data_IF_906580748200
#
_entry.id   IF_906580748200
#
_cell.length_a   1.000
_cell.length_b   1.000
_cell.length_c   1.000
_cell.angle_alpha   90.00
_cell.angle_beta   90.00
_cell.angle_gamma   90.00
#
_symmetry.space_group_name_H-M   'P 1'
#
loop_
_entity.id
_entity.type
_entity.pdbx_description
1 polymer ?
#
# COMPACT_ATOMS: atom_id res chain seq x y z
N UNK A 1 50.68 -34.43 53.99
CA UNK A 1 49.18 -34.30 53.63
C UNK A 1 48.89 -32.44 53.49
N UNK A 2 49.38 -32.33 52.50
CA UNK A 2 48.57 -30.79 51.96
C UNK A 2 48.71 -30.75 50.40
N UNK A 3 47.00 -31.44 50.00
CA UNK A 3 46.84 -31.03 49.19
C UNK A 3 46.79 -29.78 48.41
N UNK A 4 47.75 -28.67 47.43
CA UNK A 4 47.17 -27.47 47.17
C UNK A 4 46.81 -27.15 45.73
N UNK A 5 45.91 -27.43 44.99
CA UNK A 5 45.03 -27.00 44.10
C UNK A 5 43.75 -26.67 44.02
N UNK A 6 43.53 -25.17 43.85
CA UNK A 6 42.44 -25.04 42.52
C UNK A 6 42.55 -23.60 42.30
N UNK A 7 43.69 -23.10 42.49
CA UNK A 7 43.84 -21.45 41.82
C UNK A 7 43.96 -21.16 40.06
N UNK A 8 44.71 -22.46 39.66
CA UNK A 8 44.69 -21.87 38.24
C UNK A 8 43.95 -22.25 37.07
N UNK A 9 43.14 -23.48 38.14
CA UNK A 9 41.53 -23.81 37.12
C UNK A 9 40.57 -22.67 37.75
N UNK A 10 40.48 -21.68 38.64
CA UNK A 10 39.07 -20.43 38.25
C UNK A 10 39.47 -19.59 37.68
N UNK A 11 40.68 -19.10 37.31
CA UNK A 11 41.34 -18.25 36.76
C UNK A 11 41.17 -18.34 35.09
N UNK A 12 41.19 -19.83 34.76
CA UNK A 12 41.68 -19.93 33.31
C UNK A 12 39.37 -19.80 32.92
N UNK A 13 38.86 -20.30 33.72
CA UNK A 13 37.68 -20.44 33.93
C UNK A 13 37.35 -18.80 33.45
N UNK A 14 37.42 -18.20 34.10
CA UNK A 14 37.00 -16.42 34.15
C UNK A 14 37.35 -15.69 33.06
N UNK A 15 38.73 -15.91 32.27
CA UNK A 15 39.06 -15.44 31.57
C UNK A 15 38.46 -16.17 30.14
N UNK A 16 38.04 -17.76 30.22
CA UNK A 16 37.39 -18.39 28.81
C UNK A 16 36.33 -17.51 28.74
N UNK A 17 35.22 -17.43 29.74
CA UNK A 17 33.87 -17.01 30.24
C UNK A 17 34.08 -15.53 29.71
N UNK A 18 34.88 -14.30 30.08
CA UNK A 18 35.06 -13.35 29.52
C UNK A 18 35.53 -12.73 28.02
N UNK A 19 35.95 -14.11 26.97
CA UNK A 19 36.00 -14.03 25.92
C UNK A 19 34.95 -14.29 25.05
N UNK A 20 34.31 -15.44 25.95
CA UNK A 20 33.13 -15.70 25.02
C UNK A 20 31.50 -14.59 25.41
N UNK A 21 31.94 -13.97 26.32
CA UNK A 21 30.65 -12.17 26.34
C UNK A 21 31.83 -11.46 24.98
N UNK A 22 33.10 -11.15 25.28
CA UNK A 22 33.71 -10.56 23.80
C UNK A 22 33.26 -11.06 22.77
N UNK A 23 33.29 -12.46 22.15
CA UNK A 23 33.21 -12.98 21.19
C UNK A 23 31.39 -12.38 20.50
N UNK A 24 30.52 -12.81 21.40
CA UNK A 24 29.35 -12.43 20.76
C UNK A 24 28.61 -11.14 21.06
N UNK A 25 29.64 -10.56 21.74
CA UNK A 25 29.14 -8.45 21.35
C UNK A 25 29.62 -8.23 20.44
N UNK A 26 30.94 -9.01 19.96
CA UNK A 26 31.49 -8.26 18.37
C UNK A 26 30.70 -9.04 17.34
N UNK A 27 30.15 -10.44 17.28
CA UNK A 27 29.35 -10.79 16.47
C UNK A 27 28.32 -10.09 15.80
N UNK A 28 27.11 -9.02 17.38
CA UNK A 28 26.11 -8.77 17.10
C UNK A 28 26.80 -7.23 16.52
N UNK A 29 27.54 -6.55 16.73
CA UNK A 29 27.69 -5.76 16.31
C UNK A 29 28.76 -5.39 14.77
N UNK A 30 29.05 -6.75 14.64
CA UNK A 30 29.39 -6.81 12.93
C UNK A 30 28.02 -7.22 12.24
N UNK A 31 26.93 -7.40 12.54
CA UNK A 31 25.89 -8.17 12.46
C UNK A 31 25.02 -6.89 11.84
N UNK A 32 24.75 -6.21 12.78
CA UNK A 32 23.65 -5.63 12.92
C UNK A 32 23.34 -3.96 12.05
N UNK A 33 24.62 -3.76 11.32
CA UNK A 33 24.57 -2.29 10.22
C UNK A 33 24.17 -2.60 8.78
N UNK A 34 24.30 -3.50 8.89
CA UNK A 34 23.93 -3.38 7.04
C UNK A 34 22.38 -4.01 6.68
N UNK A 35 21.11 -4.28 7.87
CA UNK A 35 20.04 -4.38 7.29
C UNK A 35 19.01 -3.03 7.04
N UNK A 36 19.64 -2.40 8.20
CA UNK A 36 18.45 -0.97 7.91
C UNK A 36 18.83 -0.39 6.70
N UNK A 37 19.88 -0.15 6.08
CA UNK A 37 19.80 0.60 5.28
C UNK A 37 19.12 0.20 3.32
N UNK A 38 19.02 -1.07 3.66
CA UNK A 38 18.00 -1.56 2.52
C UNK A 38 16.85 -1.84 2.20
N UNK A 39 16.17 -1.54 3.68
CA UNK A 39 14.72 -1.03 4.34
C UNK A 39 14.28 0.11 3.48
N UNK A 40 14.89 1.12 3.88
CA UNK A 40 14.34 2.57 3.55
C UNK A 40 14.17 2.59 2.31
N UNK A 41 15.07 1.93 1.33
CA UNK A 41 14.81 1.68 -0.46
C UNK A 41 13.24 1.38 -1.30
N UNK A 42 12.82 0.37 0.12
CA UNK A 42 11.40 -0.49 -0.96
C UNK A 42 10.77 0.45 -0.76
N UNK A 43 10.56 0.99 0.78
CA UNK A 43 9.64 1.69 1.45
C UNK A 43 9.52 3.24 0.30
N UNK A 44 9.98 3.78 -0.14
CA UNK A 44 10.38 5.15 -1.05
C UNK A 44 10.06 4.87 -2.06
N UNK A 45 10.33 3.36 -2.37
CA UNK A 45 9.81 2.92 -4.15
C UNK A 45 8.15 2.64 -4.07
N UNK A 46 7.59 1.82 -3.14
CA UNK A 46 6.52 1.54 -2.63
C UNK A 46 5.73 2.68 -2.27
N UNK A 47 6.00 3.80 -1.84
CA UNK A 47 5.47 4.95 -1.65
C UNK A 47 5.11 5.73 -2.99
N UNK A 48 6.25 5.95 -3.82
CA UNK A 48 6.29 6.45 -4.91
C UNK A 48 5.14 5.74 -5.75
N UNK A 49 4.72 4.52 -5.86
CA UNK A 49 4.24 3.66 -6.91
C UNK A 49 3.12 3.80 -6.14
N UNK A 50 2.44 3.83 -5.06
CA UNK A 50 1.66 4.15 -4.32
C UNK A 50 0.77 5.81 -4.93
N UNK A 51 2.02 6.90 -4.95
CA UNK A 51 1.29 7.97 -5.10
C UNK A 51 1.40 8.27 -6.35
N UNK A 52 1.93 7.39 -7.31
CA UNK A 52 1.65 7.50 -8.54
C UNK A 52 0.28 6.74 -9.23
N UNK A 53 -0.38 6.06 -8.02
CA UNK A 53 -1.68 5.19 -8.51
C UNK A 53 -2.58 6.10 -7.96
N UNK A 54 -2.27 6.69 -7.03
CA UNK A 54 -3.53 7.79 -6.37
C UNK A 54 -3.68 8.66 -7.49
N UNK A 55 -2.08 9.75 -7.80
CA UNK A 55 -2.72 10.09 -9.19
C UNK A 55 -3.10 10.23 -10.19
N UNK A 56 -3.06 8.61 -10.48
CA UNK A 56 -3.55 8.45 -12.20
C UNK A 56 -5.25 7.77 -11.67
N UNK A 57 -5.92 7.61 -10.13
CA UNK A 57 -7.01 7.50 -10.32
C UNK A 57 -7.93 9.06 -10.26
N UNK A 58 -7.15 9.64 -9.22
CA UNK A 58 -7.88 11.18 -9.38
C UNK A 58 -7.53 11.35 -10.60
N UNK A 59 -6.89 11.50 -11.28
CA UNK A 59 -7.10 12.07 -12.67
C UNK A 59 -7.89 11.84 -13.66
N UNK A 60 -8.24 9.70 -13.83
CA UNK A 60 -9.51 9.45 -13.99
C UNK A 60 -10.45 9.98 -13.80
N UNK A 61 -11.12 9.92 -12.65
CA UNK A 61 -12.01 10.24 -11.95
C UNK A 61 -12.37 12.21 -12.56
N UNK A 62 -11.06 12.67 -12.55
CA UNK A 62 -11.62 14.48 -12.79
C UNK A 62 -11.73 14.42 -13.85
N UNK A 63 -11.06 13.50 -15.00
CA UNK A 63 -11.62 13.18 -16.66
C UNK A 63 -13.14 13.17 -16.93
N UNK A 64 -13.42 12.16 -16.18
CA UNK A 64 -14.52 11.59 -16.18
C UNK A 64 -15.77 12.73 -15.56
N UNK A 65 -15.13 13.72 -14.64
CA UNK A 65 -16.08 14.32 -14.21
C UNK A 65 -16.27 15.61 -15.13
N UNK A 66 -15.20 15.88 -15.96
CA UNK A 66 -15.35 16.81 -17.14
C UNK A 66 -15.93 16.32 -18.44
N UNK A 67 -15.75 15.62 -18.61
CA UNK A 67 -16.79 14.33 -19.55
C UNK A 67 -18.09 14.38 -19.99
N UNK A 68 -18.47 14.72 -18.27
CA UNK A 68 -20.21 15.29 -18.04
C UNK A 68 -20.98 14.24 -18.74
N UNK A 69 -21.66 14.03 -19.01
CA UNK A 69 -22.55 13.31 -20.13
C UNK A 69 -22.25 11.69 -20.93
N UNK A 70 -21.18 12.27 -21.10
CA UNK A 70 -19.92 10.84 -21.93
C UNK A 70 -18.85 10.67 -20.91
N UNK A 71 -19.01 10.54 -19.48
CA UNK A 71 -18.98 9.87 -18.46
C UNK A 71 -18.96 8.53 -18.49
N UNK A 72 -17.71 7.83 -18.86
CA UNK A 72 -18.06 6.23 -18.35
C UNK A 72 -18.78 5.94 -17.09
N UNK A 73 -18.76 6.35 -16.03
CA UNK A 73 -19.45 6.47 -15.25
C UNK A 73 -21.09 7.04 -14.75
N UNK A 74 -21.98 6.84 -16.24
CA UNK A 74 -22.99 6.81 -16.45
C UNK A 74 -23.42 5.94 -17.54
N UNK A 75 -22.73 5.76 -18.70
CA UNK A 75 -22.89 4.40 -19.79
C UNK A 75 -22.16 3.50 -19.75
N UNK A 76 -21.29 2.87 -18.83
CA UNK A 76 -20.74 1.83 -18.58
C UNK A 76 -21.55 0.72 -17.27
N UNK A 77 -22.11 -0.07 -17.12
CA UNK A 77 -22.17 -1.16 -16.14
C UNK A 77 -20.90 -2.17 -16.28
N UNK A 78 -20.00 -2.50 -16.94
CA UNK A 78 -19.12 -3.28 -17.51
C UNK A 78 -17.84 -2.85 -17.01
N UNK A 79 -17.57 -4.10 -16.40
CA UNK A 79 -15.52 -3.87 -15.98
C UNK A 79 -14.98 -2.99 -16.78
N UNK A 80 -13.80 -2.17 -16.98
CA UNK A 80 -13.41 -0.91 -17.92
C UNK A 80 -11.53 -1.38 -17.44
N UNK A 81 -11.08 -1.56 -18.02
CA UNK A 81 -9.53 -1.91 -18.45
C UNK A 81 -8.93 -0.61 -18.90
N UNK A 82 -8.29 0.63 -18.26
CA UNK A 82 -7.75 1.49 -18.67
C UNK A 82 -5.93 1.56 -18.49
N UNK A 83 -5.47 2.36 -19.37
CA UNK A 83 -3.82 2.57 -18.63
C UNK A 83 -3.38 3.94 -18.70
N UNK A 84 -2.89 4.55 -17.28
CA UNK A 84 -2.59 5.47 -17.51
C UNK A 84 -1.29 5.67 -18.14
N UNK A 85 -0.91 5.68 -19.27
CA UNK A 85 0.17 5.45 -20.06
C UNK A 85 1.77 6.79 -19.44
N UNK A 86 0.59 8.25 -18.68
CA UNK A 86 1.35 8.97 -18.43
C UNK A 86 2.14 8.88 -16.87
N UNK A 87 1.69 8.34 -16.22
CA UNK A 87 1.98 7.44 -14.34
C UNK A 87 2.43 6.11 -14.90
N UNK A 88 2.64 5.09 -15.82
CA UNK A 88 2.68 3.80 -16.31
C UNK A 88 1.91 2.80 -15.08
N UNK A 89 0.45 3.17 -15.25
CA UNK A 89 -0.80 2.70 -13.83
C UNK A 89 -1.35 1.95 -14.66
N UNK A 90 -2.20 0.68 -14.71
CA UNK A 90 -3.26 0.02 -14.90
C UNK A 90 -4.33 0.42 -13.81
N UNK A 91 -5.54 0.72 -14.54
CA UNK A 91 -6.35 1.01 -13.95
C UNK A 91 -7.86 -0.02 -14.19
N UNK A 92 -8.29 -0.17 -12.97
CA UNK A 92 -10.10 -1.28 -13.55
C UNK A 92 -11.01 -0.50 -13.13
N UNK A 93 -12.25 -0.20 -13.87
CA UNK A 93 -13.26 0.04 -13.26
C UNK A 93 -14.06 -1.06 -13.25
N UNK A 94 -14.26 -1.40 -12.53
CA UNK A 94 -15.48 -2.03 -12.14
C UNK A 94 -17.01 -1.61 -11.48
N UNK A 95 -18.56 -1.64 -12.04
CA UNK A 95 -19.75 -1.56 -12.07
C UNK A 95 -19.68 -2.57 -10.87
N UNK A 96 -19.93 -2.27 -9.32
CA UNK A 96 -20.77 -2.84 -8.33
C UNK A 96 -21.93 -2.78 -8.18
N UNK A 97 -23.03 -2.13 -8.19
CA UNK A 97 -24.67 -1.86 -8.11
C UNK A 97 -25.06 -0.64 -8.34
N UNK A 98 -26.20 -0.20 -9.11
CA UNK A 98 -26.93 0.62 -8.63
C UNK A 98 -27.84 0.45 -7.67
N UNK A 99 -27.92 1.71 -6.62
CA UNK A 99 -28.77 1.86 -5.70
C UNK A 99 -28.75 3.45 -5.08
N UNK A 100 -29.38 3.46 -3.63
CA UNK A 100 -29.27 4.50 -2.69
C UNK A 100 -28.34 5.17 -2.33
N UNK A 101 -27.43 6.15 -2.29
CA UNK A 101 -26.52 7.02 -2.04
C UNK A 101 -26.94 7.92 -0.93
N UNK A 102 -26.24 8.09 -0.10
CA UNK A 102 -26.39 9.80 0.81
C UNK A 102 -25.86 10.64 0.42
N UNK A 103 -26.46 11.74 0.61
CA UNK A 103 -25.83 13.21 0.54
C UNK A 103 -24.76 13.36 1.52
N UNK A 104 -25.35 12.95 2.90
CA UNK A 104 -24.08 13.26 3.50
C UNK A 104 -24.14 12.03 4.27
N UNK A 105 -23.12 11.97 5.06
CA UNK A 105 -22.56 10.69 5.97
C UNK A 105 -23.78 10.57 7.11
N UNK A 106 -24.25 11.65 7.47
CA UNK A 106 -25.48 11.65 8.80
C UNK A 106 -27.07 11.66 7.91
N UNK A 107 -27.11 10.88 6.68
CA UNK A 107 -28.24 11.21 6.30
C UNK A 107 -29.02 10.12 6.64
N UNK A 108 -30.61 10.48 7.26
CA UNK A 108 -31.21 9.94 6.91
C UNK A 108 -32.41 9.01 5.71
N UNK A 109 -32.87 7.64 5.59
CA UNK A 109 -33.03 7.54 4.30
C UNK A 109 -33.92 8.20 3.64
N UNK A 110 -34.63 9.37 4.06
CA UNK A 110 -35.47 10.25 3.46
C UNK A 110 -34.75 11.52 2.19
N UNK A 111 -33.24 11.46 3.22
CA UNK A 111 -32.56 12.27 2.16
C UNK A 111 -31.57 11.65 1.27
N UNK A 112 -31.59 10.22 0.73
CA UNK A 112 -30.91 9.27 -0.20
C UNK A 112 -31.22 9.89 -1.93
N UNK A 113 -30.35 9.72 -2.48
CA UNK A 113 -30.71 9.74 -4.15
C UNK A 113 -29.99 8.34 -5.02
N UNK A 114 -30.77 7.85 -5.91
CA UNK A 114 -30.08 6.84 -6.91
C UNK A 114 -28.73 7.26 -7.36
N UNK A 115 -27.74 6.39 -7.40
CA UNK A 115 -26.84 6.50 -7.43
C UNK A 115 -25.84 4.97 -8.42
N UNK A 116 -25.09 4.85 -9.31
CA UNK A 116 -24.09 4.26 -9.48
C UNK A 116 -23.16 4.06 -8.92
N UNK A 117 -22.58 3.06 -7.83
CA UNK A 117 -21.31 2.79 -7.38
C UNK A 117 -20.30 2.22 -8.16
N UNK A 118 -19.32 2.84 -7.87
CA UNK A 118 -17.95 2.11 -8.95
C UNK A 118 -17.16 1.94 -8.00
N UNK A 119 -16.16 0.58 -8.50
CA UNK A 119 -14.81 0.73 -7.92
C UNK A 119 -14.08 0.53 -8.92
N UNK A 120 -12.69 1.91 -8.55
CA UNK A 120 -11.87 2.16 -9.29
C UNK A 120 -10.98 1.56 -8.51
N UNK A 121 -10.08 0.50 -9.27
CA UNK A 121 -8.50 -0.10 -8.80
C UNK A 121 -7.40 0.54 -9.60
N UNK A 122 -6.68 0.86 -8.83
CA UNK A 122 -5.36 1.69 -9.15
C UNK A 122 -4.48 0.58 -9.46
N UNK A 123 -3.37 0.43 -9.81
CA UNK A 123 -2.13 -0.49 -10.13
C UNK A 123 -1.13 0.32 -10.42
N UNK A 124 -0.03 0.07 -9.53
CA UNK A 124 1.27 0.72 -9.76
C UNK A 124 2.34 -0.23 -10.15
N UNK A 125 3.70 -0.52 -10.94
CA UNK A 125 4.20 -1.33 -10.56
C UNK A 125 5.89 -0.59 -10.38
N UNK A 126 6.87 -1.27 -9.29
CA UNK A 126 7.77 -0.52 -8.95
C UNK A 126 8.89 -1.97 -8.74
N UNK A 127 10.40 -1.31 -8.19
CA UNK A 127 11.31 -1.97 -7.85
C UNK A 127 11.79 -2.98 -9.28
N UNK A 128 12.88 -4.23 -9.36
CA UNK A 128 13.84 -3.95 -10.28
C UNK A 128 12.69 -5.42 -11.05
N UNK A 129 12.05 -5.39 -12.17
CA UNK A 129 12.17 -5.93 -13.06
C UNK A 129 10.34 -5.85 -12.49
N UNK A 130 9.79 -4.76 -12.64
CA UNK A 130 8.48 -4.89 -11.59
C UNK A 130 7.42 -5.72 -11.28
N UNK A 131 8.76 -6.07 -10.10
CA UNK A 131 8.42 -7.25 -9.26
C UNK A 131 7.30 -6.76 -7.85
N UNK A 132 7.60 -5.21 -7.24
CA UNK A 132 6.65 -4.77 -6.39
C UNK A 132 5.44 -4.68 -7.31
N UNK A 133 4.00 -4.39 -6.38
CA UNK A 133 2.61 -3.66 -7.08
C UNK A 133 2.38 -2.93 -5.74
N UNK A 134 1.82 -1.59 -5.63
CA UNK A 134 0.92 -0.70 -4.97
C UNK A 134 -0.24 -1.05 -5.97
N UNK A 135 -1.51 -1.24 -4.67
CA UNK A 135 -2.65 -1.27 -5.73
C UNK A 135 -3.86 -0.32 -4.82
N UNK A 136 -4.46 0.64 -5.12
CA UNK A 136 -5.64 1.30 -4.33
C UNK A 136 -6.55 1.42 -5.23
N UNK A 137 -7.48 0.74 -4.22
CA UNK A 137 -9.47 0.57 -4.42
C UNK A 137 -9.56 2.51 -4.01
N UNK A 138 -10.47 2.48 -4.66
CA UNK A 138 -10.99 3.73 -5.48
C UNK A 138 -12.57 3.79 -5.25
N UNK A 139 -13.60 3.76 -4.09
CA UNK A 139 -15.69 4.10 -4.58
C UNK A 139 -15.31 5.45 -5.42
N UNK A 140 -16.36 5.21 -5.79
CA UNK A 140 -16.71 6.24 -6.63
C UNK A 140 -18.70 6.38 -6.60
N UNK A 141 -19.53 7.49 -6.52
CA UNK A 141 -20.67 7.67 -6.33
C UNK A 141 -21.08 8.41 -7.62
N UNK A 142 -21.97 7.72 -8.32
CA UNK A 142 -22.29 8.76 -9.05
C UNK A 142 -24.04 8.96 -9.50
N UNK A 143 -24.08 10.14 -8.77
CA UNK A 143 -25.31 10.20 -8.49
C UNK A 143 -26.24 10.09 -10.64
N UNK A 144 -27.55 10.14 -10.24
CA UNK A 144 -28.25 10.05 -10.91
C UNK A 144 -29.71 10.59 -11.21
N UNK A 145 -29.86 12.16 -11.84
CA UNK A 145 -31.05 12.25 -11.97
C UNK A 145 -32.17 11.44 -12.73
N UNK A 146 -32.95 11.33 -12.48
CA UNK A 146 -33.89 10.71 -13.06
C UNK A 146 -34.47 11.87 -13.83
N UNK A 147 -34.87 12.62 -15.03
CA UNK A 147 -35.47 13.53 -15.23
C UNK A 147 -36.89 12.90 -15.54
N UNK A 148 -37.88 12.44 -15.53
CA UNK A 148 -38.75 12.28 -15.75
C UNK A 148 -40.08 10.97 -14.59
N UNK A 149 -40.32 11.76 -14.07
CA UNK A 149 -41.90 10.79 -13.75
C UNK A 149 -43.09 11.68 -13.61
#
# INVERSE_FOLDING_TARGET
>A
MTSRLPQCGMVLISVLALLLIISVVALVSAGGGQIMAQAGIGEVLQHGATQRALGASNRYIETQRLARGDSTFLNSENALGIEDALLDVELDLTHLYQGTCRRTIDADSVNSFDCHQYQLDAQARFGKQNQGRAKIASGVEQPMLVIGQ
#
